data_IF_660065461005
#
_entry.id   IF_660065461005
#
_cell.length_a   1.000
_cell.length_b   1.000
_cell.length_c   1.000
_cell.angle_alpha   90.00
_cell.angle_beta   90.00
_cell.angle_gamma   90.00
#
_symmetry.space_group_name_H-M   'P 1'
#
loop_
_entity.id
_entity.type
_entity.pdbx_description
1 polymer ?
#
# COMPACT_ATOMS: atom_id res chain seq x y z
N UNK A 1 -9.55 -23.55 2.08
CA UNK A 1 -9.75 -24.05 3.69
C UNK A 1 -8.88 -25.75 3.35
N UNK A 2 -8.73 -26.30 2.81
CA UNK A 2 -8.72 -27.84 2.92
C UNK A 2 -7.31 -27.80 2.35
N UNK A 3 -7.14 -26.79 1.40
CA UNK A 3 -5.88 -27.14 -0.02
C UNK A 3 -4.73 -26.34 1.26
N UNK A 4 -4.87 -25.40 1.90
CA UNK A 4 -3.80 -24.88 2.51
C UNK A 4 -2.38 -25.93 3.01
N UNK A 5 -2.69 -26.70 3.93
CA UNK A 5 -1.25 -27.67 3.57
C UNK A 5 -0.74 -28.42 2.57
N UNK A 6 -1.29 -28.61 1.92
CA UNK A 6 -0.56 -28.71 0.38
C UNK A 6 0.15 -27.31 -0.02
N UNK A 7 0.11 -26.34 0.48
CA UNK A 7 0.72 -25.40 -0.01
C UNK A 7 2.31 -24.89 0.78
N UNK A 8 1.82 -25.23 2.59
CA UNK A 8 2.35 -24.14 3.14
C UNK A 8 2.21 -25.45 4.29
N UNK A 9 3.13 -25.21 5.89
CA UNK A 9 3.38 -26.32 6.66
C UNK A 9 4.83 -27.65 6.18
N UNK A 10 4.67 -28.53 7.23
CA UNK A 10 5.46 -29.35 7.50
C UNK A 10 5.74 -29.84 6.11
N UNK A 11 4.68 -30.13 5.01
CA UNK A 11 4.30 -30.80 3.65
C UNK A 11 4.37 -30.25 2.77
N UNK A 12 4.16 -28.80 3.02
CA UNK A 12 3.73 -27.52 2.03
C UNK A 12 4.58 -28.05 0.90
N UNK A 13 4.24 -27.18 0.07
CA UNK A 13 5.75 -26.73 -1.55
C UNK A 13 6.44 -25.53 -1.23
N UNK A 14 5.98 -24.85 -0.05
CA UNK A 14 6.19 -23.44 0.26
C UNK A 14 6.19 -23.07 1.40
N UNK A 15 7.27 -22.35 1.90
CA UNK A 15 7.33 -21.91 3.29
C UNK A 15 6.39 -21.04 4.24
N UNK A 16 6.28 -20.15 2.55
CA UNK A 16 4.54 -19.38 3.22
C UNK A 16 4.07 -19.05 2.11
N UNK A 17 2.48 -18.78 2.33
CA UNK A 17 2.05 -17.83 1.01
C UNK A 17 1.60 -16.07 1.60
N UNK A 18 1.76 -15.73 0.64
CA UNK A 18 1.06 -14.45 0.89
C UNK A 18 -0.54 -14.15 1.24
N UNK A 19 -1.11 -13.36 2.35
CA UNK A 19 -2.81 -12.91 2.60
C UNK A 19 -3.13 -11.81 1.48
N UNK A 20 -3.87 -11.98 0.46
CA UNK A 20 -4.36 -11.41 -0.08
C UNK A 20 -6.24 -11.45 0.01
N UNK A 21 -6.27 -11.20 1.22
CA UNK A 21 -7.80 -11.15 1.87
C UNK A 21 -8.79 -10.39 0.94
N UNK A 22 -9.65 -10.19 -0.01
CA UNK A 22 -10.07 -8.99 -0.61
C UNK A 22 -11.07 -7.98 0.33
N UNK A 23 -11.37 -8.95 1.16
CA UNK A 23 -12.05 -7.36 2.66
C UNK A 23 -11.17 -6.36 2.70
N UNK A 24 -9.92 -6.98 3.06
CA UNK A 24 -8.90 -6.04 3.38
C UNK A 24 -8.89 -4.85 2.28
N UNK A 25 -9.00 -5.04 1.14
CA UNK A 25 -9.06 -4.13 -0.21
C UNK A 25 -9.70 -2.84 -0.27
N UNK A 26 -10.86 -2.88 0.46
CA UNK A 26 -12.06 -2.27 -0.02
C UNK A 26 -12.83 -2.09 -1.24
N UNK A 27 -12.97 -3.06 -1.84
CA UNK A 27 -12.53 -3.66 -3.24
C UNK A 27 -14.40 -3.21 -3.46
N UNK A 28 -14.61 -2.32 -4.60
CA UNK A 28 -16.30 -2.40 -5.01
C UNK A 28 -16.02 -2.75 -6.35
N UNK A 29 -17.39 -3.39 -6.87
CA UNK A 29 -17.29 -3.95 -8.09
C UNK A 29 -17.68 -3.21 -8.83
N UNK A 30 -17.98 -1.91 -8.50
CA UNK A 30 -18.29 -0.65 -9.61
C UNK A 30 -17.08 -0.10 -9.62
N UNK A 31 -16.29 -0.27 -9.64
CA UNK A 31 -14.53 0.55 -9.61
C UNK A 31 -14.07 1.21 -8.76
N UNK A 32 -12.60 1.86 -8.71
CA UNK A 32 -12.31 2.53 -7.55
C UNK A 32 -12.94 3.96 -6.87
N UNK A 33 -13.80 4.53 -7.81
CA UNK A 33 -14.61 5.58 -7.23
C UNK A 33 -15.52 5.46 -6.42
N UNK A 34 -16.17 4.17 -6.43
CA UNK A 34 -16.84 3.69 -5.13
C UNK A 34 -16.40 3.21 -4.04
N UNK A 35 -15.25 2.65 -3.71
CA UNK A 35 -14.18 2.12 -2.62
C UNK A 35 -14.23 3.12 -1.38
N UNK A 36 -14.69 2.27 -0.76
CA UNK A 36 -14.79 2.92 1.01
C UNK A 36 -13.65 2.37 1.35
N UNK A 37 -13.33 3.91 2.60
CA UNK A 37 -12.92 3.70 3.67
C UNK A 37 -12.42 2.66 4.42
N UNK A 38 -11.51 1.44 4.23
CA UNK A 38 -11.12 0.17 5.60
C UNK A 38 -11.17 0.74 6.32
N UNK A 39 -12.00 0.00 7.65
CA UNK A 39 -12.46 0.43 9.12
C UNK A 39 -11.22 -0.38 9.69
N UNK A 40 -10.65 0.21 11.25
CA UNK A 40 -9.93 -0.99 11.78
C UNK A 40 -10.63 -2.02 12.13
N UNK A 41 -12.22 -2.06 12.25
CA UNK A 41 -12.82 -3.47 12.70
C UNK A 41 -12.69 -4.15 10.87
N UNK A 42 -13.03 -3.88 10.08
CA UNK A 42 -12.67 -4.73 8.98
C UNK A 42 -11.48 -5.64 8.77
N UNK A 43 -10.66 -4.26 9.52
CA UNK A 43 -8.99 -5.00 8.85
C UNK A 43 -8.89 -6.34 10.23
N UNK A 44 -9.05 -5.74 11.35
CA UNK A 44 -8.76 -6.63 12.60
C UNK A 44 -9.30 -7.79 12.29
N UNK A 45 -10.68 -7.70 11.22
CA UNK A 45 -11.84 -9.17 11.47
C UNK A 45 -10.85 -10.28 10.11
N UNK A 46 -9.74 -9.40 8.90
CA UNK A 46 -9.20 -9.92 7.75
C UNK A 46 -7.90 -10.51 8.67
N UNK A 47 -7.21 -10.08 9.33
CA UNK A 47 -5.79 -10.07 9.99
C UNK A 47 -6.47 -11.54 10.80
N UNK A 48 -7.50 -12.00 11.79
CA UNK A 48 -7.52 -12.76 12.88
C UNK A 48 -8.56 -14.10 12.05
N UNK A 49 -9.24 -13.60 11.01
CA UNK A 49 -9.66 -14.97 9.81
C UNK A 49 -8.46 -15.76 9.45
N UNK A 50 -7.47 -14.91 8.75
CA UNK A 50 -6.49 -15.37 8.01
C UNK A 50 -5.70 -16.01 9.38
N UNK A 51 -5.40 -15.50 10.49
CA UNK A 51 -4.50 -16.06 12.03
C UNK A 51 -5.39 -17.53 11.94
N UNK A 52 -6.55 -17.47 12.25
CA UNK A 52 -7.63 -18.81 12.79
C UNK A 52 -7.24 -19.78 11.67
N UNK A 53 -7.46 -19.32 10.28
CA UNK A 53 -7.66 -20.21 9.32
C UNK A 53 -6.11 -21.04 8.88
N UNK A 54 -5.09 -20.62 9.65
CA UNK A 54 -3.20 -21.14 8.72
C UNK A 54 -3.16 -21.89 10.44
N UNK A 55 -3.88 -21.63 12.16
CA UNK A 55 -3.07 -21.99 12.97
C UNK A 55 -2.61 -22.66 13.09
N UNK A 56 -2.20 -23.95 13.26
CA UNK A 56 -0.77 -24.65 13.58
C UNK A 56 0.04 -24.75 12.15
N UNK A 57 -0.68 -24.78 11.32
CA UNK A 57 -0.50 -25.56 9.68
C UNK A 57 0.79 -24.79 9.70
N UNK A 58 0.91 -23.89 9.25
CA UNK A 58 2.60 -22.99 8.63
C UNK A 58 2.37 -21.69 9.34
N UNK A 59 3.18 -20.78 8.36
CA UNK A 59 3.25 -19.45 8.19
C UNK A 59 2.39 -18.55 6.76
N UNK A 60 2.23 -16.95 7.62
CA UNK A 60 1.62 -16.38 6.15
C UNK A 60 2.90 -15.24 5.89
N UNK A 61 2.89 -14.52 4.68
CA UNK A 61 3.55 -13.65 4.29
C UNK A 61 3.00 -12.15 5.28
N UNK A 62 3.32 -11.93 6.14
CA UNK A 62 2.18 -10.53 6.11
C UNK A 62 2.84 -9.67 5.53
N UNK A 63 2.08 -8.81 4.96
CA UNK A 63 1.81 -7.47 3.74
C UNK A 63 1.32 -6.47 3.68
N UNK A 64 1.52 -5.24 4.27
CA UNK A 64 0.52 -4.07 4.01
C UNK A 64 0.60 -3.15 2.34
N UNK A 65 1.86 -3.43 1.97
CA UNK A 65 1.74 -3.00 0.41
C UNK A 65 3.21 -3.45 -0.66
N UNK A 66 2.58 -3.06 -1.45
CA UNK A 66 3.42 -3.96 -2.53
C UNK A 66 3.94 -2.94 -3.99
N UNK A 67 4.30 -3.46 -4.94
CA UNK A 67 4.54 -2.74 -5.94
C UNK A 67 3.03 -2.68 -6.85
N UNK A 68 2.20 -3.67 -6.45
CA UNK A 68 0.76 -3.67 -7.06
C UNK A 68 -0.46 -2.98 -6.12
N UNK A 69 0.06 -2.18 -4.86
CA UNK A 69 -0.76 -1.77 -4.45
C UNK A 69 -0.63 -0.14 -3.80
N UNK A 70 -1.60 0.35 -3.52
CA UNK A 70 -1.02 2.15 -3.00
C UNK A 70 -0.43 1.61 -2.04
N UNK A 71 0.49 3.33 -1.54
CA UNK A 71 1.09 3.12 -0.58
C UNK A 71 0.51 2.76 1.44
N UNK A 72 0.93 1.89 1.61
CA UNK A 72 0.01 0.96 2.98
C UNK A 72 -0.41 2.38 3.88
N UNK A 73 -0.12 3.37 4.35
CA UNK A 73 -0.26 3.95 5.35
C UNK A 73 -1.35 5.05 4.66
N UNK A 74 -1.23 5.46 3.34
CA UNK A 74 -1.81 6.12 2.66
C UNK A 74 -3.75 5.78 2.14
N UNK A 75 -3.21 4.13 2.52
CA UNK A 75 -4.70 3.39 2.25
C UNK A 75 -5.16 3.17 3.49
N UNK A 76 -4.83 2.69 4.32
CA UNK A 76 -5.19 2.27 5.85
C UNK A 76 -5.30 3.48 6.98
N UNK A 77 -4.59 4.18 6.64
CA UNK A 77 -4.66 5.60 7.67
C UNK A 77 -5.59 6.59 7.02
N UNK A 78 -6.80 7.12 7.43
CA UNK A 78 -7.68 8.15 7.19
C UNK A 78 -6.72 9.76 7.02
N UNK A 79 -6.73 10.16 6.17
CA UNK A 79 -5.91 11.42 5.24
C UNK A 79 -5.95 12.52 6.89
N UNK A 80 -6.69 12.68 7.48
CA UNK A 80 -7.07 13.60 8.80
C UNK A 80 -6.37 13.01 10.20
N UNK A 81 -5.59 11.65 10.20
CA UNK A 81 -5.36 10.92 11.07
C UNK A 81 -4.20 10.31 10.85
N UNK A 82 -3.44 10.92 9.60
CA UNK A 82 -1.77 9.87 8.64
C UNK A 82 -1.05 10.92 9.86
N UNK A 83 -0.23 10.23 11.08
CA UNK A 83 0.94 10.97 11.73
C UNK A 83 2.07 10.33 11.75
N UNK A 84 3.24 10.33 12.31
CA UNK A 84 4.51 9.09 12.99
C UNK A 84 3.72 8.78 13.64
N UNK A 85 3.36 8.61 14.63
CA UNK A 85 2.91 7.46 15.62
C UNK A 85 1.51 6.97 14.70
N UNK A 86 0.60 6.90 13.89
CA UNK A 86 -0.27 6.22 13.12
C UNK A 86 0.46 5.10 12.49
N UNK A 87 1.37 5.90 11.60
CA UNK A 87 2.43 5.37 10.78
C UNK A 87 3.16 3.74 11.22
N UNK A 88 3.68 4.39 12.50
CA UNK A 88 4.94 3.85 13.49
C UNK A 88 3.54 2.55 13.64
N UNK A 89 2.47 2.47 14.39
CA UNK A 89 1.50 1.97 14.81
C UNK A 89 1.33 0.88 13.53
N UNK A 90 0.97 1.24 12.05
CA UNK A 90 0.79 0.49 11.22
C UNK A 90 1.49 -0.76 11.16
N UNK A 91 2.98 0.13 11.03
CA UNK A 91 4.15 -1.16 10.64
C UNK A 91 4.63 -1.87 11.91
N UNK A 92 4.21 -1.74 12.91
CA UNK A 92 4.12 -2.35 14.71
C UNK A 92 2.98 -3.90 14.52
N UNK A 93 1.84 -3.08 13.74
CA UNK A 93 0.84 -3.89 13.61
C UNK A 93 1.38 -5.59 12.94
N UNK A 94 1.88 -5.23 11.45
CA UNK A 94 2.80 -6.09 10.78
C UNK A 94 3.88 -6.77 11.33
N UNK A 95 4.28 -6.46 11.98
CA UNK A 95 5.18 -7.17 13.10
C UNK A 95 4.63 -8.07 14.06
N UNK A 96 3.74 -7.39 14.63
CA UNK A 96 3.21 -8.10 15.43
C UNK A 96 1.88 -9.52 15.42
N UNK A 97 2.18 -9.33 14.15
CA UNK A 97 1.14 -10.64 13.42
C UNK A 97 2.33 -11.69 13.50
N UNK A 98 1.38 -12.66 13.67
CA UNK A 98 2.11 -14.38 13.04
C UNK A 98 2.55 -14.26 11.80
N UNK A 99 3.62 -14.66 11.71
CA UNK A 99 4.05 -14.72 10.04
C UNK A 99 5.32 -14.37 10.14
N UNK A 100 5.69 -13.93 8.33
CA UNK A 100 6.79 -13.27 7.81
C UNK A 100 6.75 -11.85 7.86
N UNK A 101 6.99 -10.96 8.18
CA UNK A 101 6.76 -9.56 7.95
C UNK A 101 7.50 -9.13 6.25
N UNK A 102 6.57 -9.14 5.03
CA UNK A 102 7.67 -8.72 4.67
C UNK A 102 7.29 -6.97 4.41
N UNK A 103 8.33 -6.28 4.24
CA UNK A 103 8.43 -4.34 4.21
C UNK A 103 8.83 -4.82 2.27
N UNK A 104 7.67 -3.49 2.15
CA UNK A 104 7.70 -3.26 0.82
C UNK A 104 8.97 -1.59 0.97
N UNK A 105 9.82 -1.74 -0.05
CA UNK A 105 10.76 -0.33 -0.18
C UNK A 105 10.24 1.01 -0.12
N UNK A 106 10.77 1.32 0.86
CA UNK A 106 9.72 3.15 1.62
C UNK A 106 8.73 2.60 2.74
N UNK A 107 8.20 1.53 2.61
CA UNK A 107 7.33 1.48 3.62
C UNK A 107 8.11 2.02 5.19
N UNK A 108 9.38 1.47 5.04
CA UNK A 108 10.26 1.55 6.36
C UNK A 108 10.17 3.20 6.85
N UNK A 109 9.79 3.73 5.71
CA UNK A 109 10.17 5.93 5.80
C UNK A 109 8.77 5.83 5.74
N UNK A 110 7.87 5.42 5.95
CA UNK A 110 6.19 5.83 6.01
C UNK A 110 5.83 6.40 4.88
N UNK A 111 6.67 6.01 3.35
CA UNK A 111 6.27 6.81 2.04
C UNK A 111 4.66 7.07 2.02
N UNK A 112 4.34 8.04 1.60
CA UNK A 112 2.69 8.16 0.89
C UNK A 112 2.98 8.65 -0.14
N UNK A 113 0.90 8.38 -0.66
CA UNK A 113 0.85 8.36 -1.82
C UNK A 113 1.17 9.75 -2.69
N UNK A 114 1.45 9.82 -3.71
CA UNK A 114 1.94 10.82 -4.45
C UNK A 114 0.46 12.07 -4.91
N UNK A 115 0.66 12.88 -4.68
CA UNK A 115 -0.84 13.43 -5.41
C UNK A 115 -0.55 13.56 -7.04
N UNK A 116 -1.21 13.17 -7.59
CA UNK A 116 -1.89 13.67 -8.89
C UNK A 116 -2.19 14.73 -9.46
N UNK A 117 -1.92 15.75 -10.06
CA UNK A 117 -2.25 17.00 -10.72
C UNK A 117 -3.35 16.72 -12.12
N UNK A 118 -3.30 15.87 -13.13
CA UNK A 118 -3.37 15.27 -14.15
C UNK A 118 -3.46 13.73 -14.22
N UNK A 119 -4.37 13.23 -14.64
CA UNK A 119 -4.27 12.02 -15.45
C UNK A 119 -3.24 11.52 -15.73
N UNK A 120 -2.42 12.84 -16.64
CA UNK A 120 -0.99 12.46 -17.79
C UNK A 120 -0.04 12.18 -17.01
N UNK A 121 0.14 12.54 -15.61
CA UNK A 121 1.17 12.31 -14.88
C UNK A 121 1.24 10.40 -14.08
N UNK A 122 -0.66 9.65 -14.94
CA UNK A 122 -0.11 8.34 -14.54
C UNK A 122 0.17 7.73 -15.75
N UNK A 123 0.52 6.61 -15.41
CA UNK A 123 1.24 5.90 -16.85
C UNK A 123 0.58 4.37 -16.39
N UNK A 124 0.08 4.01 -15.08
CA UNK A 124 -0.41 2.55 -14.74
C UNK A 124 -1.56 2.49 -15.80
N UNK A 125 -2.09 1.30 -16.61
CA UNK A 125 -3.08 1.29 -17.19
C UNK A 125 -3.93 0.96 -16.72
N UNK A 126 -4.02 0.00 -15.60
CA UNK A 126 -5.64 -0.06 -15.03
C UNK A 126 -5.97 1.25 -14.05
N UNK A 127 -5.44 1.93 -13.99
CA UNK A 127 -5.07 3.21 -13.37
C UNK A 127 -6.01 4.13 -14.16
N UNK A 128 -5.76 4.70 -15.45
CA UNK A 128 -6.21 4.52 -16.87
C UNK A 128 -7.64 4.16 -17.45
N UNK A 129 -7.35 2.67 -17.06
CA UNK A 129 -9.22 2.26 -17.09
C UNK A 129 -9.96 2.89 -16.20
N UNK A 130 -9.65 2.57 -14.87
CA UNK A 130 -10.55 3.15 -13.84
C UNK A 130 -11.04 4.69 -13.64
N UNK A 131 -10.07 5.61 -14.48
CA UNK A 131 -10.46 6.74 -14.30
C UNK A 131 -11.37 6.89 -15.67
N UNK A 132 -11.61 6.09 -16.25
CA UNK A 132 -12.44 6.24 -17.62
C UNK A 132 -13.61 5.48 -16.98
N UNK A 133 -13.79 3.98 -16.71
CA UNK A 133 -14.73 3.83 -15.41
C UNK A 133 -15.70 5.09 -14.48
N UNK A 134 -15.09 5.56 -13.57
CA UNK A 134 -15.12 6.96 -12.55
C UNK A 134 -16.13 7.75 -13.60
N UNK A 135 -15.33 8.17 -14.96
CA UNK A 135 -16.28 9.35 -16.02
C UNK A 135 -17.38 8.82 -16.40
N UNK A 136 -17.70 7.25 -16.98
CA UNK A 136 -18.38 6.57 -17.13
C UNK A 136 -20.35 6.50 -16.42
N UNK A 137 -19.10 6.49 -14.79
CA UNK A 137 -20.12 6.31 -13.98
C UNK A 137 -20.40 7.64 -13.66
N UNK A 138 -20.21 8.54 -14.26
CA UNK A 138 -20.83 10.13 -14.12
C UNK A 138 -20.30 11.05 -13.04
N UNK A 139 -18.83 10.63 -12.70
CA UNK A 139 -18.05 11.59 -11.69
C UNK A 139 -17.37 12.51 -12.61
N UNK A 140 -17.23 13.59 -11.87
CA UNK A 140 -16.19 14.39 -12.59
C UNK A 140 -14.52 14.39 -12.65
N UNK A 141 -13.82 14.61 -13.71
CA UNK A 141 -12.88 14.34 -14.16
C UNK A 141 -11.98 14.47 -12.72
N UNK A 142 -12.24 15.74 -11.64
CA UNK A 142 -11.41 15.78 -10.17
C UNK A 142 -12.11 14.62 -9.55
N UNK A 143 -13.01 14.27 -9.26
CA UNK A 143 -13.56 12.52 -8.72
C UNK A 143 -12.88 11.85 -8.88
N UNK A 144 -12.82 11.43 -10.09
CA UNK A 144 -11.86 10.52 -10.90
C UNK A 144 -10.48 10.49 -10.75
N UNK A 145 -9.79 11.32 -11.17
CA UNK A 145 -8.04 11.66 -10.46
C UNK A 145 -8.21 11.30 -9.03
N UNK A 146 -8.95 11.77 -8.25
CA UNK A 146 -9.01 11.52 -6.77
C UNK A 146 -9.27 10.30 -6.50
N UNK A 147 -9.99 9.39 -7.46
CA UNK A 147 -9.97 7.86 -7.12
C UNK A 147 -8.58 7.11 -7.58
N UNK A 148 -8.66 7.24 -8.93
CA UNK A 148 -6.74 7.11 -9.41
C UNK A 148 -6.03 7.43 -7.89
N UNK A 149 -5.95 8.79 -7.64
CA UNK A 149 -4.52 9.01 -6.66
C UNK A 149 -4.73 8.19 -5.27
N UNK A 150 -5.64 7.67 -5.26
CA UNK A 150 -6.01 6.87 -4.05
C UNK A 150 -5.08 5.24 -4.18
N UNK A 151 -6.29 4.69 -5.34
CA UNK A 151 -5.33 3.02 -5.58
C UNK A 151 -4.29 2.69 -6.41
N UNK A 152 -3.79 3.90 -7.48
CA UNK A 152 -2.95 3.90 -8.88
C UNK A 152 -1.69 2.93 -7.87
N UNK A 153 -1.26 2.03 -8.30
CA UNK A 153 -0.01 1.15 -9.04
C UNK A 153 0.88 2.42 -8.40
N UNK A 154 1.37 3.42 -9.44
CA UNK A 154 1.76 4.34 -9.36
C UNK A 154 2.81 4.93 -8.15
N UNK A 155 1.92 4.93 -7.42
CA UNK A 155 1.66 5.25 -5.87
C UNK A 155 3.24 4.70 -5.36
N UNK A 156 3.16 2.99 -5.65
CA UNK A 156 4.50 2.30 -5.06
C UNK A 156 5.30 2.69 -5.60
N UNK A 157 5.33 2.82 -6.95
CA UNK A 157 6.53 2.60 -7.89
C UNK A 157 7.05 4.06 -7.95
N UNK A 158 6.54 5.15 -7.72
CA UNK A 158 7.80 6.29 -7.47
C UNK A 158 8.85 6.22 -6.76
N UNK A 159 9.89 7.14 -7.57
CA UNK A 159 11.40 7.21 -6.69
C UNK A 159 11.39 6.93 -4.95
N UNK A 160 12.29 5.68 -5.04
CA UNK A 160 12.57 6.05 -3.38
C UNK A 160 12.88 7.26 -3.02
N UNK A 161 12.97 7.78 -1.49
CA UNK A 161 13.15 9.19 -1.24
C UNK A 161 14.48 8.87 -0.46
N UNK A 162 15.72 9.04 -1.16
CA UNK A 162 16.67 8.59 -0.36
C UNK A 162 17.10 10.21 0.88
N UNK A 163 17.22 11.53 0.10
CA UNK A 163 17.95 12.25 0.68
C UNK A 163 16.86 13.64 0.40
N UNK A 164 16.70 14.62 0.96
CA UNK A 164 15.90 15.81 0.83
C UNK A 164 16.96 16.81 -0.31
N UNK A 165 17.85 16.18 -1.66
CA UNK A 165 18.16 16.25 -2.64
C UNK A 165 17.41 16.82 -3.67
N UNK A 166 17.87 17.05 -4.76
CA UNK A 166 16.82 17.06 -6.30
C UNK A 166 16.54 15.94 -6.15
N UNK A 167 15.40 15.50 -7.28
CA UNK A 167 15.18 14.25 -7.21
C UNK A 167 14.92 13.40 -6.37
N UNK A 168 14.84 13.64 -5.28
CA UNK A 168 15.15 13.11 -4.04
C UNK A 168 16.42 12.33 -3.73
N UNK A 169 17.39 12.33 -4.05
CA UNK A 169 18.50 11.78 -4.25
C UNK A 169 18.53 10.70 -5.07
N UNK A 170 17.43 10.25 -6.09
CA UNK A 170 16.99 8.83 -6.56
C UNK A 170 17.57 9.13 -8.21
N UNK A 171 17.80 9.68 -8.60
CA UNK A 171 18.71 9.77 -9.78
C UNK A 171 19.01 11.30 -10.44
N UNK A 172 20.26 11.91 -11.22
CA UNK A 172 20.97 12.83 -11.63
C UNK A 172 19.80 13.43 -13.03
N UNK A 173 19.37 12.48 -13.16
CA UNK A 173 18.26 12.36 -14.78
C UNK A 173 16.60 12.79 -14.39
N UNK A 174 15.77 12.19 -15.55
CA UNK A 174 14.35 12.42 -15.46
C UNK A 174 13.68 11.57 -14.61
N UNK A 175 13.06 11.44 -13.59
CA UNK A 175 12.54 10.49 -13.07
C UNK A 175 11.63 9.57 -13.88
N UNK A 176 11.00 8.23 -13.87
CA UNK A 176 9.81 7.74 -14.46
C UNK A 176 8.58 8.36 -14.04
N UNK A 177 8.48 8.41 -13.04
CA UNK A 177 7.67 8.26 -12.37
C UNK A 177 7.67 9.60 -11.17
N UNK A 178 6.54 10.72 -11.10
CA UNK A 178 6.75 11.49 -10.71
C UNK A 178 7.16 11.53 -9.04
N UNK A 179 8.11 12.29 -8.59
CA UNK A 179 8.87 12.28 -7.32
C UNK A 179 7.73 12.88 -6.07
N UNK A 180 7.46 12.32 -5.49
CA UNK A 180 6.25 12.69 -4.14
C UNK A 180 7.17 14.43 -3.30
N UNK A 181 6.75 15.22 -3.54
CA UNK A 181 6.73 16.52 -2.85
C UNK A 181 6.96 16.10 -1.74
N UNK A 182 6.57 15.62 -0.72
CA UNK A 182 7.26 15.26 0.50
C UNK A 182 8.56 14.46 0.92
N UNK A 183 9.14 14.14 -0.09
CA UNK A 183 10.53 13.99 0.18
C UNK A 183 11.45 14.94 0.96
N UNK A 184 11.06 15.81 1.03
CA UNK A 184 12.14 17.26 2.10
C UNK A 184 11.93 16.89 3.28
N UNK A 185 10.63 15.99 3.40
CA UNK A 185 10.41 15.51 4.65
C UNK A 185 10.16 13.96 5.47
N UNK A 186 10.23 13.02 4.41
CA UNK A 186 10.37 12.02 4.67
C UNK A 186 11.64 11.27 3.79
N UNK A 187 12.13 11.03 4.18
CA UNK A 187 13.60 10.34 3.48
C UNK A 187 14.68 9.63 4.33
N UNK A 188 15.43 8.87 3.66
CA UNK A 188 15.95 7.71 4.93
C UNK A 188 16.74 8.92 4.84
N UNK A 189 17.40 9.99 4.93
CA UNK A 189 18.86 10.34 5.11
C UNK A 189 18.25 11.17 6.64
N UNK A 190 16.93 11.62 6.28
CA UNK A 190 16.26 12.26 7.75
C UNK A 190 16.51 11.44 9.39
N UNK A 191 15.79 10.30 8.45
CA UNK A 191 15.78 9.05 9.89
C UNK A 191 16.65 8.20 10.23
N UNK A 192 18.15 9.01 9.17
CA UNK A 192 19.04 7.47 10.36
C UNK A 192 19.23 7.50 11.36
N UNK A 193 19.18 9.27 11.93
CA UNK A 193 19.67 9.62 13.10
C UNK A 193 18.50 10.29 14.05
N UNK A 194 17.32 9.57 13.70
CA UNK A 194 16.18 9.65 14.26
C UNK A 194 16.15 8.69 15.90
N UNK A 195 16.43 8.79 16.95
CA UNK A 195 16.74 8.71 17.82
C UNK A 195 15.49 7.70 17.98
N UNK A 196 14.37 7.65 17.70
CA UNK A 196 12.93 6.99 17.94
C UNK A 196 13.11 5.67 16.86
#
# INVERSE_FOLDING_TARGET
DEEIPDFIGDNGYFSSMFDFEETIWGASDKGWYDCKQITPDAYKKCCFTTQRKIGDIGFVSNIIENHDEPRGVSRYIPEGDCCDASKKMLGGLNFMLRGLPFIYQGQELGMENVKFESIDQVDDISSLDEYKVALEAGCTPEEALKAVSRFSRDNARTPMQWTDGENAGFTTGKPWLKVNANYTKINAESQMNDPE
#
